data_IF_021648185485
#
_entry.id   IF_021648185485
#
_cell.length_a   1.000
_cell.length_b   1.000
_cell.length_c   1.000
_cell.angle_alpha   90.00
_cell.angle_beta   90.00
_cell.angle_gamma   90.00
#
_symmetry.space_group_name_H-M   'P 1'
#
loop_
_entity.id
_entity.type
_entity.pdbx_description
1 polymer ?
#
# COMPACT_ATOMS: atom_id res chain seq x y z
N UNK A 1 32.41 -21.10 -0.18
CA UNK A 1 32.27 -20.78 0.49
C UNK A 1 30.62 -21.21 0.44
N UNK A 2 30.55 -22.02 1.05
CA UNK A 2 28.92 -22.80 1.38
C UNK A 2 28.12 -21.67 1.72
N UNK A 3 27.68 -20.63 1.24
CA UNK A 3 26.42 -20.26 1.94
C UNK A 3 25.44 -20.94 2.86
N UNK A 4 25.72 -21.21 4.34
CA UNK A 4 25.04 -21.72 5.17
C UNK A 4 23.64 -20.65 5.13
N UNK A 5 22.31 -21.80 4.54
CA UNK A 5 21.07 -20.96 4.69
C UNK A 5 20.72 -20.95 6.33
N UNK A 6 20.69 -19.86 6.51
CA UNK A 6 20.14 -19.47 7.87
C UNK A 6 18.87 -20.26 8.55
N UNK A 7 18.78 -21.28 9.25
CA UNK A 7 17.50 -21.90 9.46
C UNK A 7 16.96 -20.53 10.46
N UNK A 8 15.77 -20.24 10.55
CA UNK A 8 14.89 -19.39 11.49
C UNK A 8 15.13 -19.71 12.67
N UNK A 9 14.99 -19.14 13.87
CA UNK A 9 15.08 -19.97 15.64
C UNK A 9 13.83 -19.79 15.83
N UNK A 10 13.86 -20.32 16.88
CA UNK A 10 12.12 -20.87 17.28
C UNK A 10 11.48 -20.02 17.78
N UNK A 11 11.87 -19.03 18.25
CA UNK A 11 11.53 -17.66 18.58
C UNK A 11 10.88 -16.59 17.40
N UNK A 12 12.05 -17.02 16.29
CA UNK A 12 11.27 -16.48 14.82
C UNK A 12 10.05 -16.83 14.11
N UNK A 13 10.10 -17.84 14.48
CA UNK A 13 8.41 -18.96 13.49
C UNK A 13 7.57 -18.35 14.68
N UNK A 14 7.63 -18.56 15.64
CA UNK A 14 6.50 -18.01 16.65
C UNK A 14 6.20 -16.61 16.60
N UNK A 15 7.14 -15.85 16.25
CA UNK A 15 6.88 -14.25 15.53
C UNK A 15 6.41 -14.29 14.21
N UNK A 16 6.84 -15.04 13.16
CA UNK A 16 6.22 -15.34 12.17
C UNK A 16 4.69 -16.25 12.03
N UNK A 17 4.37 -16.93 12.49
CA UNK A 17 3.04 -17.74 13.24
C UNK A 17 2.44 -16.52 13.43
N UNK A 18 2.51 -15.75 14.84
CA UNK A 18 1.65 -14.87 15.20
C UNK A 18 1.67 -13.92 14.01
N UNK A 19 2.60 -13.25 12.97
CA UNK A 19 2.08 -12.06 12.01
C UNK A 19 0.87 -13.17 11.00
N UNK A 20 1.34 -14.31 10.63
CA UNK A 20 0.23 -14.82 9.64
C UNK A 20 -1.03 -15.00 10.29
N UNK A 21 -1.28 -15.26 11.47
CA UNK A 21 -2.28 -15.33 12.49
C UNK A 21 -3.04 -14.12 12.23
N UNK A 22 -2.61 -12.84 12.31
CA UNK A 22 -2.94 -11.64 12.50
C UNK A 22 -3.63 -11.50 11.04
N UNK A 23 -2.73 -12.11 10.15
CA UNK A 23 -3.36 -12.00 8.62
C UNK A 23 -4.47 -12.39 8.66
N UNK A 24 -4.33 -13.61 8.52
CA UNK A 24 -5.91 -14.33 9.03
C UNK A 24 -7.00 -14.40 9.80
N UNK A 25 -6.56 -13.46 10.84
CA UNK A 25 -7.87 -13.51 11.98
C UNK A 25 -8.30 -12.02 11.09
N UNK A 26 -7.68 -11.22 10.36
CA UNK A 26 -8.15 -9.81 9.34
C UNK A 26 -9.48 -10.57 8.47
N UNK A 27 -8.45 -11.28 7.59
CA UNK A 27 -9.25 -11.80 6.48
C UNK A 27 -11.17 -12.84 6.91
N UNK A 28 -10.22 -13.25 8.27
CA UNK A 28 -11.86 -14.01 8.70
C UNK A 28 -12.87 -12.50 9.10
N UNK A 29 -12.16 -11.80 9.62
CA UNK A 29 -13.13 -10.81 10.11
C UNK A 29 -13.86 -9.62 9.04
N UNK A 30 -12.75 -9.60 7.64
CA UNK A 30 -13.30 -9.13 6.52
C UNK A 30 -14.40 -9.82 6.06
N UNK A 31 -14.40 -11.34 5.73
CA UNK A 31 -15.32 -12.14 5.32
C UNK A 31 -16.48 -12.52 5.96
N UNK A 32 -16.29 -12.27 7.29
CA UNK A 32 -17.13 -12.33 8.29
C UNK A 32 -18.03 -11.28 8.70
N UNK A 33 -17.76 -10.28 7.90
CA UNK A 33 -18.41 -9.01 8.14
C UNK A 33 -19.35 -8.90 6.70
N UNK A 34 -18.67 -9.17 5.72
CA UNK A 34 -19.22 -9.63 4.38
C UNK A 34 -20.44 -10.48 4.45
N UNK A 35 -19.64 -11.42 4.87
CA UNK A 35 -21.11 -12.51 5.15
C UNK A 35 -22.35 -12.36 6.09
N UNK A 36 -21.92 -11.88 7.36
CA UNK A 36 -22.92 -11.28 7.90
C UNK A 36 -24.16 -10.11 7.70
N UNK A 37 -23.79 -8.70 6.75
CA UNK A 37 -24.22 -8.25 6.43
C UNK A 37 -24.48 -8.47 5.26
N UNK A 38 -23.89 -9.31 4.19
CA UNK A 38 -24.69 -9.78 2.97
C UNK A 38 -26.42 -10.99 3.76
N UNK A 39 -26.05 -11.30 4.73
CA UNK A 39 -26.90 -12.01 5.31
C UNK A 39 -27.75 -10.94 6.79
N UNK A 40 -27.51 -10.01 6.60
CA UNK A 40 -28.53 -8.67 6.99
C UNK A 40 -29.58 -8.01 6.57
N UNK A 41 -28.73 -7.51 4.51
CA UNK A 41 -29.21 -6.45 4.19
C UNK A 41 -30.02 -7.12 2.86
N UNK A 42 -29.90 -8.25 2.76
CA UNK A 42 -30.77 -9.08 1.51
C UNK A 42 -31.69 -8.83 1.74
N UNK A 43 -32.36 -8.04 3.07
CA UNK A 43 -33.94 -7.53 3.01
C UNK A 43 -34.39 -6.44 2.22
N UNK A 44 -33.53 -5.73 1.85
CA UNK A 44 -33.71 -4.67 1.06
C UNK A 44 -33.29 -4.84 -0.40
N UNK A 45 -32.56 -5.49 -1.02
CA UNK A 45 -32.20 -5.88 -2.06
C UNK A 45 -32.98 -7.79 -2.84
N UNK A 46 -33.82 -7.14 -4.10
CA UNK A 46 -34.17 -8.56 -4.89
C UNK A 46 -32.72 -9.64 -5.00
N UNK A 47 -33.37 -10.63 -5.36
CA UNK A 47 -32.00 -11.55 -5.99
C UNK A 47 -30.60 -10.85 -6.82
N UNK A 48 -31.40 -9.26 -7.47
CA UNK A 48 -30.35 -9.27 -8.06
C UNK A 48 -29.46 -7.92 -7.26
N UNK A 49 -29.48 -7.75 -6.30
CA UNK A 49 -29.11 -7.07 -5.25
C UNK A 49 -27.80 -7.71 -4.54
N UNK A 50 -28.07 -8.88 -4.09
CA UNK A 50 -26.87 -9.80 -3.48
C UNK A 50 -25.91 -10.05 -4.41
N UNK A 51 -26.11 -10.30 -5.60
CA UNK A 51 -25.07 -10.41 -6.86
C UNK A 51 -24.06 -9.15 -7.09
N UNK A 52 -24.87 -8.11 -6.67
CA UNK A 52 -24.51 -6.79 -6.58
C UNK A 52 -23.44 -6.46 -5.53
N UNK A 53 -23.99 -7.08 -3.97
CA UNK A 53 -23.23 -6.81 -3.58
C UNK A 53 -21.95 -7.97 -2.98
N UNK A 54 -22.02 -8.80 -3.49
CA UNK A 54 -20.94 -10.07 -3.83
C UNK A 54 -19.93 -9.07 -5.32
N UNK A 55 -20.37 -8.78 -5.85
CA UNK A 55 -19.61 -7.87 -6.84
C UNK A 55 -18.68 -6.93 -6.36
N UNK A 56 -19.34 -6.47 -5.52
CA UNK A 56 -18.71 -4.98 -4.86
C UNK A 56 -17.60 -5.62 -4.11
N UNK A 57 -17.68 -6.40 -3.14
CA UNK A 57 -17.13 -7.24 -2.57
C UNK A 57 -15.34 -8.06 -2.90
N UNK A 58 -16.09 -8.54 -3.99
CA UNK A 58 -14.88 -8.99 -5.06
C UNK A 58 -14.16 -7.90 -5.85
N UNK A 59 -14.86 -6.95 -6.13
CA UNK A 59 -14.19 -5.84 -6.68
C UNK A 59 -12.99 -5.47 -5.93
N UNK A 60 -13.50 -4.76 -4.26
CA UNK A 60 -13.07 -4.21 -3.57
C UNK A 60 -11.37 -5.16 -2.83
N UNK A 61 -11.96 -6.38 -2.95
CA UNK A 61 -10.65 -7.48 -2.56
C UNK A 61 -9.57 -7.76 -3.65
N UNK A 62 -10.37 -7.77 -5.19
CA UNK A 62 -9.02 -7.61 -6.19
C UNK A 62 -8.28 -6.49 -6.00
N UNK A 63 -9.03 -5.51 -6.25
CA UNK A 63 -8.21 -4.00 -6.30
C UNK A 63 -7.60 -3.61 -4.98
N UNK A 64 -8.04 -4.01 -4.21
CA UNK A 64 -7.03 -4.33 -2.55
C UNK A 64 -5.51 -5.28 -2.87
N UNK A 65 -5.59 -6.21 -3.48
CA UNK A 65 -5.00 -7.44 -3.94
C UNK A 65 -3.60 -6.60 -4.56
N UNK A 66 -4.52 -5.97 -5.54
CA UNK A 66 -3.83 -5.06 -6.59
C UNK A 66 -2.81 -3.98 -6.25
N UNK A 67 -3.51 -3.48 -5.09
CA UNK A 67 -2.74 -2.47 -4.75
C UNK A 67 -1.75 -2.67 -3.99
N UNK A 68 -1.69 -3.27 -3.31
CA UNK A 68 -0.80 -3.72 -2.42
C UNK A 68 0.57 -4.48 -3.28
N UNK A 69 0.23 -4.61 -4.53
CA UNK A 69 1.21 -4.76 -5.33
C UNK A 69 2.30 -3.39 -6.26
N UNK A 70 1.65 -2.57 -5.46
CA UNK A 70 2.47 -1.17 -6.44
C UNK A 70 3.49 -0.68 -6.01
N UNK A 71 4.05 -0.07 -6.53
CA UNK A 71 5.79 0.27 -6.69
C UNK A 71 5.98 0.64 -5.42
N UNK A 72 5.31 1.68 -5.42
CA UNK A 72 5.74 2.26 -3.51
C UNK A 72 5.70 1.75 -2.58
N UNK A 73 4.78 0.88 -2.16
CA UNK A 73 4.85 -0.05 -1.22
C UNK A 73 5.79 -0.97 -1.32
N UNK A 74 6.17 -1.59 -1.99
CA UNK A 74 7.42 -2.16 -2.96
C UNK A 74 8.66 -1.70 -2.65
N UNK A 75 8.73 -0.48 -3.13
CA UNK A 75 10.23 0.64 -2.55
C UNK A 75 10.16 0.87 -1.28
N UNK A 76 9.33 1.11 -0.95
CA UNK A 76 9.07 1.61 0.63
C UNK A 76 9.59 0.77 2.02
N UNK A 77 9.46 -0.38 1.64
CA UNK A 77 9.81 -1.60 2.30
C UNK A 77 11.10 -2.04 2.02
N UNK A 78 11.49 -2.29 0.63
CA UNK A 78 12.91 -2.62 0.68
C UNK A 78 13.50 -1.44 1.25
N UNK A 79 13.78 -0.03 1.09
CA UNK A 79 14.56 1.04 1.39
C UNK A 79 14.57 0.64 2.98
N UNK A 80 13.27 0.67 3.78
CA UNK A 80 13.54 0.11 5.47
C UNK A 80 14.10 -1.20 5.39
N UNK A 81 13.68 -2.16 5.10
CA UNK A 81 14.77 -3.44 4.94
C UNK A 81 16.33 -3.33 5.14
N UNK A 82 16.35 -2.53 3.75
CA UNK A 82 17.74 -2.30 3.50
C UNK A 82 18.61 -1.34 4.67
N UNK A 83 17.83 -0.40 5.24
CA UNK A 83 18.12 0.49 6.37
C UNK A 83 18.32 -0.38 7.27
N UNK A 84 17.45 -1.12 7.73
CA UNK A 84 17.57 -1.81 9.32
C UNK A 84 18.78 -3.14 8.82
N UNK A 85 19.13 -3.41 7.70
CA UNK A 85 19.70 -4.78 7.87
C UNK A 85 21.25 -3.89 7.89
N UNK A 86 21.42 -2.71 7.01
CA UNK A 86 22.88 -1.79 7.32
C UNK A 86 23.04 -2.24 8.80
N UNK A 87 22.09 -1.42 9.41
CA UNK A 87 22.53 -1.25 11.07
C UNK A 87 22.29 -2.37 11.66
N UNK A 88 22.39 -3.91 11.10
CA UNK A 88 22.71 -5.01 11.22
C UNK A 88 21.41 -5.48 12.26
N UNK A 89 19.93 -5.01 11.57
CA UNK A 89 18.53 -5.55 12.33
C UNK A 89 18.44 -6.62 11.69
N UNK A 90 17.71 -7.66 12.23
CA UNK A 90 16.41 -8.44 11.52
C UNK A 90 15.25 -7.84 11.33
N UNK A 91 15.10 -7.13 10.27
CA UNK A 91 13.94 -6.60 9.66
C UNK A 91 11.99 -7.77 9.85
N UNK A 92 12.05 -8.39 10.82
CA UNK A 92 10.93 -9.34 10.97
C UNK A 92 9.47 -8.08 11.34
N UNK A 93 8.43 -8.33 10.59
CA UNK A 93 7.47 -7.69 10.59
C UNK A 93 7.17 -6.53 10.11
N UNK A 94 8.21 -5.90 9.11
CA UNK A 94 8.56 -4.99 8.26
C UNK A 94 7.40 -4.67 7.96
N UNK A 95 7.09 -5.36 7.00
CA UNK A 95 5.69 -5.55 5.60
C UNK A 95 4.08 -5.64 6.65
N UNK A 96 4.04 -6.32 7.62
CA UNK A 96 3.09 -5.82 8.32
C UNK A 96 2.87 -4.73 8.87
N UNK A 97 3.77 -4.23 9.52
CA UNK A 97 3.53 -2.99 10.26
C UNK A 97 3.58 -1.50 9.38
N UNK A 98 3.98 -2.33 8.09
CA UNK A 98 3.89 -0.59 7.35
C UNK A 98 2.22 -1.28 6.28
N UNK A 99 2.29 -2.31 6.55
CA UNK A 99 0.35 -2.39 5.78
C UNK A 99 -0.52 -1.89 6.92
N UNK A 100 -0.64 -2.40 8.01
CA UNK A 100 -1.40 -1.65 9.10
C UNK A 100 -1.55 -0.61 9.09
N UNK A 101 -0.16 0.19 9.39
CA UNK A 101 0.02 1.64 9.53
C UNK A 101 -0.40 2.62 7.95
N UNK A 102 -0.62 1.85 6.79
CA UNK A 102 -1.11 2.35 5.47
C UNK A 102 -2.79 1.69 5.64
N UNK A 103 -3.02 1.04 5.67
CA UNK A 103 -3.95 1.10 5.82
C UNK A 103 -5.26 1.45 7.02
N UNK A 104 -4.53 2.03 8.42
CA UNK A 104 -5.10 2.59 9.52
C UNK A 104 -5.78 3.90 8.74
N UNK A 105 -4.53 4.91 8.17
CA UNK A 105 -5.12 6.14 7.39
C UNK A 105 -5.70 5.66 6.76
N UNK A 106 -5.76 5.17 5.42
CA UNK A 106 -6.56 5.32 4.16
C UNK A 106 -7.91 4.15 5.04
N UNK A 107 -8.29 4.02 6.26
CA UNK A 107 -9.54 3.98 6.74
C UNK A 107 -10.17 4.66 7.33
N UNK A 108 -9.26 5.59 7.99
CA UNK A 108 -9.71 6.63 8.87
C UNK A 108 -10.33 7.62 7.66
N UNK A 109 -9.12 7.84 6.64
CA UNK A 109 -9.83 8.75 5.56
C UNK A 109 -11.15 8.62 4.93
N UNK A 110 -11.48 7.00 4.99
CA UNK A 110 -12.61 6.56 3.98
C UNK A 110 -13.75 6.85 4.99
N UNK A 111 -14.03 6.83 6.05
CA UNK A 111 -14.61 6.97 6.70
C UNK A 111 -15.16 8.09 7.18
N UNK A 112 -14.09 9.47 7.06
CA UNK A 112 -13.61 10.66 7.17
C UNK A 112 -15.06 10.78 6.02
N UNK A 113 -14.17 10.82 5.02
CA UNK A 113 -14.72 11.03 3.62
C UNK A 113 -16.58 10.39 3.40
N UNK A 114 -16.77 9.29 4.03
CA UNK A 114 -18.36 8.65 3.98
C UNK A 114 -18.99 9.83 4.73
N UNK A 115 -18.82 9.96 6.33
CA UNK A 115 -19.12 11.28 6.92
C UNK A 115 -19.44 12.47 6.16
N UNK A 116 -18.29 12.86 5.60
CA UNK A 116 -18.61 14.70 4.97
C UNK A 116 -19.11 14.15 3.74
N UNK A 117 -19.25 13.22 2.53
CA UNK A 117 -20.12 12.80 1.72
C UNK A 117 -21.53 12.62 2.16
N UNK A 118 -21.82 12.36 3.84
CA UNK A 118 -23.39 12.26 3.96
C UNK A 118 -23.69 13.71 4.31
N UNK A 119 -22.78 14.73 4.89
CA UNK A 119 -22.78 16.22 5.32
C UNK A 119 -23.49 16.84 3.70
N UNK A 120 -22.34 16.59 2.70
CA UNK A 120 -22.70 17.20 1.85
C UNK A 120 -23.90 17.21 1.49
N UNK A 121 -24.39 15.72 1.05
CA UNK A 121 -25.50 15.47 0.50
C UNK A 121 -26.67 16.68 1.48
N UNK A 122 -26.58 16.51 2.75
CA UNK A 122 -27.28 17.73 3.15
C UNK A 122 -27.42 19.04 2.86
N UNK A 123 -26.14 19.34 2.42
CA UNK A 123 -25.97 20.47 2.05
C UNK A 123 -25.91 20.85 0.54
N UNK A 124 -27.28 20.76 -0.31
CA UNK A 124 -27.69 20.87 -1.70
C UNK A 124 -26.73 21.13 -2.66
N UNK A 125 -26.88 19.81 -3.64
CA UNK A 125 -26.60 18.74 -5.20
C UNK A 125 -25.11 19.61 -5.51
N UNK A 126 -25.09 21.02 -5.48
CA UNK A 126 -23.70 22.02 -5.67
C UNK A 126 -22.05 21.84 -5.24
N UNK A 127 -22.71 21.43 -4.29
CA UNK A 127 -21.19 21.30 -3.42
C UNK A 127 -20.22 19.91 -3.96
N UNK A 128 -20.89 18.91 -3.69
CA UNK A 128 -20.77 17.56 -4.35
C UNK A 128 -19.30 17.68 -5.22
N UNK A 129 -20.24 18.43 -6.31
CA UNK A 129 -19.55 18.28 -7.67
C UNK A 129 -18.42 19.42 -7.80
N UNK A 130 -18.25 20.13 -7.34
CA UNK A 130 -17.32 21.57 -7.07
C UNK A 130 -15.89 20.61 -6.45
N UNK A 131 -16.11 19.84 -5.10
CA UNK A 131 -15.50 19.09 -4.32
C UNK A 131 -14.56 18.12 -5.24
N UNK A 132 -15.44 17.58 -6.07
CA UNK A 132 -15.08 16.42 -6.94
C UNK A 132 -13.95 16.87 -8.14
N UNK A 133 -14.33 17.82 -8.63
CA UNK A 133 -13.12 18.73 -9.76
C UNK A 133 -12.09 19.12 -8.76
N UNK A 134 -12.11 20.45 -7.86
CA UNK A 134 -11.32 20.53 -7.02
C UNK A 134 -10.43 19.20 -6.53
N UNK A 135 -10.96 18.20 -6.02
CA UNK A 135 -10.30 17.08 -5.27
C UNK A 135 -9.14 16.56 -6.66
N UNK A 136 -10.06 16.16 -7.54
CA UNK A 136 -9.20 15.85 -9.02
C UNK A 136 -8.23 16.34 -9.24
N UNK A 137 -8.15 17.96 -9.72
CA UNK A 137 -7.08 18.78 -10.13
C UNK A 137 -6.16 18.71 -8.99
N UNK A 138 -6.30 18.63 -7.56
CA UNK A 138 -4.98 18.93 -6.94
C UNK A 138 -4.82 17.56 -7.20
N UNK A 139 -5.44 16.28 -7.22
CA UNK A 139 -4.62 15.51 -6.99
C UNK A 139 -4.11 15.29 -7.88
N UNK A 140 -4.26 15.63 -8.94
CA UNK A 140 -3.81 15.04 -10.67
C UNK A 140 -2.59 16.27 -10.83
N UNK A 141 -2.55 17.48 -10.32
CA UNK A 141 -1.75 17.97 -9.91
C UNK A 141 -0.41 17.57 -9.43
N UNK A 142 -0.41 17.16 -8.18
CA UNK A 142 0.49 16.41 -7.17
C UNK A 142 1.30 15.23 -7.59
N UNK A 143 0.16 14.53 -8.26
CA UNK A 143 0.62 13.25 -9.25
C UNK A 143 1.83 13.60 -10.55
N UNK A 144 1.09 14.57 -11.02
CA UNK A 144 2.24 15.07 -12.06
C UNK A 144 3.54 14.98 -11.45
N UNK A 145 3.61 16.54 -10.45
CA UNK A 145 4.64 16.43 -9.69
C UNK A 145 5.49 15.91 -8.95
N UNK A 146 5.08 14.30 -8.83
CA UNK A 146 5.76 13.78 -8.02
C UNK A 146 6.86 12.54 -9.30
N UNK A 147 5.79 12.32 -10.37
CA UNK A 147 5.83 11.87 -11.75
C UNK A 147 7.16 12.50 -12.39
N UNK A 148 7.35 14.05 -12.06
CA UNK A 148 8.31 14.75 -12.95
C UNK A 148 9.72 14.68 -11.93
N UNK A 149 9.53 14.33 -10.67
CA UNK A 149 10.38 14.39 -9.74
C UNK A 149 10.82 12.97 -10.12
N UNK A 150 10.27 11.83 -9.79
CA UNK A 150 10.66 10.60 -10.12
C UNK A 150 11.52 10.75 -11.22
N UNK A 151 11.00 11.62 -12.64
CA UNK A 151 11.48 10.86 -14.05
C UNK A 151 12.98 12.23 -13.86
N UNK A 152 13.63 13.17 -12.50
CA UNK A 152 14.66 13.84 -13.04
C UNK A 152 15.50 12.37 -11.89
N UNK A 153 15.18 11.64 -11.03
CA UNK A 153 15.84 10.96 -10.01
C UNK A 153 16.06 9.93 -11.49
N UNK A 154 15.35 9.43 -12.11
CA UNK A 154 15.65 8.37 -13.11
C UNK A 154 16.70 8.69 -14.67
N UNK A 155 16.43 10.14 -14.70
CA UNK A 155 17.60 10.31 -15.78
C UNK A 155 18.77 10.35 -15.13
N UNK A 156 19.34 10.79 -13.55
CA UNK A 156 20.74 10.75 -13.00
C UNK A 156 21.05 9.61 -12.84
N UNK A 157 20.35 8.25 -12.32
CA UNK A 157 20.75 7.12 -11.82
C UNK A 157 21.13 6.62 -13.76
N UNK A 158 19.86 6.77 -14.71
CA UNK A 158 20.32 6.13 -16.15
C UNK A 158 21.83 6.47 -16.39
N UNK A 159 22.15 7.90 -15.96
CA UNK A 159 23.51 8.47 -16.62
C UNK A 159 24.74 8.22 -15.61
N UNK A 160 24.32 7.80 -14.16
CA UNK A 160 25.49 7.57 -13.70
C UNK A 160 25.82 5.89 -14.04
N UNK A 161 24.90 5.50 -13.89
CA UNK A 161 24.84 3.74 -15.03
C UNK A 161 25.35 3.78 -16.16
N UNK A 162 25.57 4.84 -17.31
CA UNK A 162 25.59 4.42 -18.25
C UNK A 162 27.04 4.99 -17.85
N UNK A 163 27.71 6.06 -17.10
CA UNK A 163 29.35 6.30 -17.19
C UNK A 163 29.49 5.00 -16.24
N UNK A 164 29.24 4.57 -15.21
CA UNK A 164 29.88 3.69 -14.48
C UNK A 164 30.31 1.95 -15.95
N UNK A 165 28.85 2.06 -16.71
CA UNK A 165 29.28 0.77 -17.85
C UNK A 165 29.70 1.51 -18.96
N UNK A 166 30.34 2.67 -19.64
CA UNK A 166 31.91 3.30 -19.89
C UNK A 166 32.49 3.15 -19.53
N UNK A 167 33.50 2.85 -18.59
CA UNK A 167 34.26 2.43 -17.97
C UNK A 167 35.05 3.80 -17.58
N UNK A 168 34.43 4.84 -17.89
CA UNK A 168 35.41 6.04 -16.47
C UNK A 168 35.06 6.42 -14.98
N UNK A 169 36.08 5.51 -14.68
CA UNK A 169 36.50 5.97 -13.18
C UNK A 169 37.73 6.54 -13.28
N UNK A 170 38.31 7.75 -13.99
CA UNK A 170 39.31 7.88 -12.96
C UNK A 170 39.21 7.66 -11.72
N UNK A 171 40.55 6.69 -10.97
CA UNK A 171 40.89 6.93 -9.80
C UNK A 171 41.39 8.63 -9.38
N UNK A 172 40.72 9.65 -8.94
CA UNK A 172 40.64 10.92 -8.47
C UNK A 172 41.67 10.18 -7.23
N UNK A 173 42.81 10.44 -7.52
CA UNK A 173 43.92 10.22 -5.99
C UNK A 173 43.79 9.68 -4.70
N UNK A 174 43.46 8.91 -4.14
CA UNK A 174 43.85 8.71 -2.70
C UNK A 174 45.51 8.94 -2.61
N UNK A 175 46.00 10.19 -2.83
CA UNK A 175 47.00 10.80 -2.16
C UNK A 175 47.20 12.15 -1.89
N UNK A 176 46.08 12.03 -0.67
CA UNK A 176 46.47 12.23 1.06
C UNK A 176 45.60 12.27 1.88
#
# INVERSE_FOLDING_TARGET
MTARVRRFDRGEIHRLAAMYGVVAALHIVGFGLFAYYNARYHGLTDSQGRLLYAGAAGLAYTLGMRHAFDADHISAIDDTTRYLLQKGKRPLGLGLAFSLGHSSVVFGLSVGIAFAAQAANRFQAGFAEIGGVIGTLVSGVFLYAIAALNLAVLRGIVRTWREAKAGRHEPEELEQ
#
